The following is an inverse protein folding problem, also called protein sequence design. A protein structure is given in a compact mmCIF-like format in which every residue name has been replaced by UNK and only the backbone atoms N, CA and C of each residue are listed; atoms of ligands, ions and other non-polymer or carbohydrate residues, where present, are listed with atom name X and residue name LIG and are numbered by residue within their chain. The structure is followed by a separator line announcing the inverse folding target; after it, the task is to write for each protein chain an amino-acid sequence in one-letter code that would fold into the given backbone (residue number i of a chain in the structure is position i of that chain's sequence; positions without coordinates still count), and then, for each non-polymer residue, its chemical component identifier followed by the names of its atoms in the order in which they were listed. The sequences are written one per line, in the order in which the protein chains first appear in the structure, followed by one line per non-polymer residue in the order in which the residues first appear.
data_IF_462057559027
#
_entry.id   IF_462057559027
#
_cell.length_a   1.000
_cell.length_b   1.000
_cell.length_c   1.000
_cell.angle_alpha   90.00
_cell.angle_beta   90.00
_cell.angle_gamma   90.00
#
_symmetry.space_group_name_H-M   'P 1'
#
loop_
_entity.id
_entity.type
_entity.pdbx_description
1 polymer ?
#
# COMPACT_ATOMS: atom_id res chain seq x y z
N UNK A 1 -52.57 49.49 48.07
CA UNK A 1 -52.64 48.23 47.09
C UNK A 1 -52.28 48.06 45.85
N UNK A 2 -51.88 47.28 45.27
CA UNK A 2 -51.15 46.49 43.78
C UNK A 2 -50.04 47.88 43.01
N UNK A 3 -48.83 46.78 43.40
CA UNK A 3 -48.16 45.88 42.14
C UNK A 3 -47.78 46.08 40.70
N UNK A 4 -47.02 46.10 40.83
CA UNK A 4 -45.90 45.89 39.48
C UNK A 4 -46.19 46.69 38.02
N UNK A 5 -44.91 46.87 37.48
CA UNK A 5 -43.60 45.69 36.86
C UNK A 5 -42.70 46.17 36.56
N UNK A 6 -41.42 46.22 36.28
CA UNK A 6 -40.41 46.67 35.91
C UNK A 6 -39.92 45.60 34.66
N UNK A 7 -39.69 45.87 33.39
CA UNK A 7 -38.99 45.65 32.38
C UNK A 7 -37.75 46.08 31.83
N UNK A 8 -36.78 44.99 32.67
CA UNK A 8 -35.34 45.00 32.00
C UNK A 8 -35.24 44.55 30.96
N UNK A 9 -35.21 44.55 30.21
CA UNK A 9 -34.40 43.78 29.27
C UNK A 9 -33.27 43.22 28.90
N UNK A 10 -32.25 42.43 29.45
CA UNK A 10 -31.18 41.75 29.77
C UNK A 10 -31.07 41.04 28.11
N UNK A 11 -29.82 41.63 27.26
CA UNK A 11 -29.02 41.31 26.08
C UNK A 11 -27.87 39.92 26.92
N UNK A 12 -28.12 38.96 26.55
CA UNK A 12 -27.06 37.86 27.01
C UNK A 12 -26.01 38.24 25.65
N UNK A 13 -25.03 38.77 25.72
CA UNK A 13 -23.28 38.68 24.63
C UNK A 13 -23.13 37.01 25.06
N UNK A 14 -23.14 35.98 24.29
CA UNK A 14 -22.41 35.18 24.34
C UNK A 14 -21.31 35.35 23.34
N UNK A 15 -19.87 35.18 24.47
CA UNK A 15 -18.73 35.35 23.82
C UNK A 15 -18.36 34.10 23.06
N UNK A 16 -18.01 34.07 21.88
CA UNK A 16 -17.77 32.70 21.69
C UNK A 16 -16.35 32.84 21.55
N UNK A 17 -15.64 31.98 22.41
CA UNK A 17 -14.25 31.75 22.31
C UNK A 17 -13.59 31.61 20.75
N UNK A 18 -13.10 31.78 19.93
CA UNK A 18 -12.90 31.06 18.55
C UNK A 18 -11.11 31.12 18.75
N UNK A 19 -10.66 29.42 19.32
CA UNK A 19 -9.11 29.30 19.24
C UNK A 19 -8.74 29.33 17.97
N UNK A 20 -7.72 29.93 17.83
CA UNK A 20 -7.11 29.75 16.53
C UNK A 20 -6.20 28.14 16.54
N UNK A 21 -7.17 27.50 15.83
CA UNK A 21 -6.39 26.18 15.06
C UNK A 21 -4.76 26.57 14.51
N UNK A 22 -4.47 26.26 15.10
CA UNK A 22 -2.63 26.12 14.59
C UNK A 22 -2.48 24.78 13.88
N UNK A 23 -3.34 24.41 12.75
CA UNK A 23 -3.27 23.44 12.36
C UNK A 23 -2.60 24.29 10.86
N UNK A 24 -1.94 24.44 9.82
CA UNK A 24 -2.04 24.87 8.63
C UNK A 24 -2.78 23.79 7.84
N UNK A 25 -4.17 24.07 7.43
CA UNK A 25 -4.38 22.93 6.23
C UNK A 25 -3.49 22.44 5.11
N UNK A 26 -3.17 21.49 5.23
CA UNK A 26 -2.19 20.58 4.23
C UNK A 26 -2.67 20.17 3.25
N UNK A 27 -2.49 21.51 2.45
CA UNK A 27 -3.47 21.72 0.95
C UNK A 27 -2.96 20.16 0.14
N UNK A 28 -4.06 19.98 -0.23
CA UNK A 28 -4.04 19.17 -1.29
C UNK A 28 -3.22 20.06 -2.65
N UNK A 29 -2.35 20.93 -2.25
CA UNK A 29 -1.89 21.04 -3.64
C UNK A 29 -0.05 20.80 -4.01
N UNK A 30 -0.08 19.71 -3.53
CA UNK A 30 0.88 19.13 -3.51
C UNK A 30 0.64 18.18 -4.95
N UNK A 31 1.69 18.27 -6.53
CA UNK A 31 1.28 17.61 -7.69
C UNK A 31 1.37 15.96 -7.34
N UNK A 32 0.55 15.24 -8.04
CA UNK A 32 0.39 13.70 -7.60
C UNK A 32 1.79 13.14 -8.42
N UNK A 33 2.61 12.48 -7.13
CA UNK A 33 3.66 12.00 -7.63
C UNK A 33 4.12 10.96 -8.88
N UNK A 34 2.93 10.83 -9.28
CA UNK A 34 2.87 9.45 -10.74
C UNK A 34 2.36 10.15 -11.91
N UNK A 35 1.53 11.35 -11.53
CA UNK A 35 1.35 12.06 -13.09
C UNK A 35 2.67 12.72 -13.92
N UNK A 36 2.39 12.10 -14.98
CA UNK A 36 3.87 12.13 -16.24
C UNK A 36 4.86 11.28 -15.56
N UNK A 37 4.54 10.37 -15.09
CA UNK A 37 5.84 9.43 -14.79
C UNK A 37 5.47 8.04 -14.91
N UNK A 38 6.00 7.56 -15.25
CA UNK A 38 6.29 5.69 -15.46
C UNK A 38 6.42 4.95 -14.25
N UNK A 39 5.49 4.13 -13.66
CA UNK A 39 5.92 3.12 -12.56
C UNK A 39 7.14 2.05 -13.10
N UNK A 40 8.12 2.04 -12.36
CA UNK A 40 9.65 1.24 -12.98
C UNK A 40 9.31 0.29 -13.14
N UNK A 41 9.93 -0.57 -13.79
CA UNK A 41 9.68 -1.98 -14.51
C UNK A 41 10.43 -2.92 -13.52
N UNK A 42 10.45 -3.87 -12.61
CA UNK A 42 11.04 -4.61 -11.67
C UNK A 42 11.66 -5.65 -12.59
N UNK A 43 13.28 -5.66 -12.70
CA UNK A 43 13.50 -6.41 -13.08
C UNK A 43 14.14 -7.73 -12.52
N UNK A 44 13.85 -7.78 -11.51
CA UNK A 44 13.97 -9.27 -10.82
C UNK A 44 12.50 -9.76 -10.60
N UNK A 45 11.63 -9.32 -10.95
CA UNK A 45 10.17 -10.08 -11.37
C UNK A 45 10.09 -10.30 -12.68
N UNK A 46 10.25 -9.56 -13.26
CA UNK A 46 10.71 -9.64 -15.29
C UNK A 46 11.40 -11.08 -15.60
N UNK A 47 12.35 -11.27 -14.78
CA UNK A 47 13.14 -12.38 -15.15
C UNK A 47 12.47 -13.60 -14.86
N UNK A 48 12.09 -13.78 -13.33
CA UNK A 48 10.78 -14.77 -12.77
C UNK A 48 9.88 -15.16 -14.13
N UNK A 49 9.38 -13.78 -14.44
CA UNK A 49 8.17 -14.50 -15.72
C UNK A 49 8.64 -14.95 -16.87
N UNK A 50 10.04 -14.96 -17.26
CA UNK A 50 9.96 -15.75 -18.27
C UNK A 50 9.79 -17.18 -18.01
N UNK A 51 9.74 -18.09 -17.27
CA UNK A 51 9.23 -19.19 -17.18
C UNK A 51 8.22 -19.56 -17.52
N UNK A 52 7.23 -18.59 -17.28
CA UNK A 52 5.60 -18.34 -17.37
C UNK A 52 5.43 -17.94 -18.79
N UNK A 53 6.51 -17.30 -19.40
CA UNK A 53 6.36 -16.76 -21.23
C UNK A 53 7.21 -18.21 -22.04
N UNK A 54 8.06 -18.71 -21.34
CA UNK A 54 8.24 -20.11 -21.94
C UNK A 54 7.13 -21.31 -21.83
N UNK A 55 6.53 -21.06 -20.77
CA UNK A 55 5.28 -22.18 -20.44
C UNK A 55 4.38 -22.15 -21.70
N UNK A 56 3.84 -20.78 -21.95
CA UNK A 56 2.55 -20.36 -22.40
C UNK A 56 3.12 -21.16 -23.95
N UNK A 57 4.90 -20.66 -24.54
CA UNK A 57 5.49 -20.70 -25.35
C UNK A 57 5.07 -21.72 -26.08
N UNK A 58 5.68 -22.75 -25.03
CA UNK A 58 5.69 -24.43 -24.90
C UNK A 58 4.35 -25.16 -25.13
N UNK A 59 3.41 -24.40 -24.75
CA UNK A 59 1.69 -25.34 -25.21
C UNK A 59 1.08 -24.29 -26.27
N UNK A 60 2.21 -23.76 -26.91
CA UNK A 60 1.31 -23.32 -28.49
C UNK A 60 0.47 -22.01 -27.84
N UNK A 61 0.24 -21.21 -26.78
CA UNK A 61 -0.41 -20.37 -26.32
C UNK A 61 0.29 -18.62 -26.16
N UNK A 62 0.60 -18.06 -27.67
CA UNK A 62 1.31 -17.37 -28.19
C UNK A 62 0.32 -15.81 -27.77
N UNK A 63 -0.88 -16.51 -27.13
CA UNK A 63 -1.82 -15.31 -26.99
C UNK A 63 -1.25 -14.35 -25.00
N UNK A 64 -1.31 -15.71 -23.87
CA UNK A 64 -0.74 -15.85 -23.42
C UNK A 64 0.48 -15.34 -22.66
N UNK A 65 1.43 -16.19 -23.76
CA UNK A 65 2.47 -15.66 -23.83
C UNK A 65 2.80 -14.27 -24.24
N UNK A 66 2.07 -13.61 -24.81
CA UNK A 66 1.96 -12.23 -25.82
C UNK A 66 1.78 -10.89 -24.37
N UNK A 67 1.15 -11.57 -23.62
CA UNK A 67 0.57 -10.89 -22.60
C UNK A 67 1.80 -10.80 -21.26
N UNK A 68 2.52 -12.01 -21.28
CA UNK A 68 3.39 -12.09 -19.93
C UNK A 68 4.81 -10.99 -21.01
N UNK A 69 5.01 -11.01 -21.97
CA UNK A 69 5.88 -10.01 -22.82
C UNK A 69 5.09 -8.58 -22.01
N UNK A 70 3.97 -8.24 -22.61
CA UNK A 70 3.38 -7.03 -21.94
C UNK A 70 3.75 -6.74 -20.54
N UNK A 71 3.37 -7.19 -19.67
CA UNK A 71 4.19 -7.24 -18.23
C UNK A 71 5.49 -7.04 -17.92
N UNK A 72 6.42 -7.88 -18.67
CA UNK A 72 7.75 -7.91 -18.72
C UNK A 72 8.44 -6.35 -19.50
N UNK A 73 7.65 -6.12 -20.15
CA UNK A 73 8.08 -4.90 -20.39
C UNK A 73 7.44 -3.53 -19.96
N UNK A 74 6.39 -3.56 -20.07
CA UNK A 74 5.29 -2.12 -19.78
C UNK A 74 4.77 -1.86 -18.03
N UNK A 75 5.03 -3.02 -17.50
CA UNK A 75 4.15 -2.89 -16.27
C UNK A 75 5.00 -2.74 -15.45
N UNK A 76 5.12 -1.56 -14.74
CA UNK A 76 5.35 -1.53 -13.22
C UNK A 76 5.21 -1.87 -11.92
N UNK A 77 6.10 -2.74 -11.18
CA UNK A 77 5.79 -3.07 -9.78
C UNK A 77 6.56 -3.29 -8.78
N UNK A 78 6.39 -2.93 -7.71
CA UNK A 78 7.08 -2.00 -6.49
C UNK A 78 8.58 -3.50 -6.16
N UNK A 79 9.78 -3.38 -5.56
CA UNK A 79 10.68 -3.67 -5.47
C UNK A 79 10.55 -3.83 -3.79
N UNK A 80 10.29 -5.31 -3.39
CA UNK A 80 9.92 -5.91 -1.81
C UNK A 80 11.56 -5.69 -0.87
N UNK A 81 11.44 -4.62 -0.43
CA UNK A 81 13.16 -4.78 0.58
C UNK A 81 12.43 -5.70 2.25
N UNK A 82 12.49 -6.78 1.91
CA UNK A 82 11.85 -7.55 3.06
C UNK A 82 12.72 -7.90 4.26
N UNK A 83 14.17 -7.97 3.96
CA UNK A 83 15.09 -8.13 4.73
C UNK A 83 16.21 -7.44 4.73
N UNK A 84 17.67 -6.88 5.64
CA UNK A 84 18.57 -6.29 5.72
C UNK A 84 19.08 -6.81 4.30
N UNK A 85 19.40 -7.94 3.46
CA UNK A 85 20.41 -8.42 2.79
C UNK A 85 19.86 -7.73 1.66
N UNK A 86 18.33 -8.14 1.17
CA UNK A 86 17.42 -6.85 -0.06
C UNK A 86 17.78 -5.91 -0.36
N UNK A 87 18.37 -5.00 0.80
CA UNK A 87 18.71 -3.57 0.89
C UNK A 87 19.56 -3.53 -0.43
N UNK A 88 19.91 -4.52 -1.33
CA UNK A 88 20.84 -4.39 -2.69
C UNK A 88 19.90 -4.05 -3.89
N UNK A 89 19.13 -4.76 -3.41
CA UNK A 89 17.54 -4.89 -4.78
C UNK A 89 17.10 -3.09 -4.73
N UNK A 90 17.49 -2.31 -4.03
CA UNK A 90 17.15 -0.69 -4.13
C UNK A 90 18.01 -0.38 -5.20
N UNK A 91 19.79 -0.56 -5.23
CA UNK A 91 20.33 -0.13 -5.67
C UNK A 91 20.46 -1.05 -7.39
N UNK A 92 19.94 -1.91 -7.36
CA UNK A 92 19.55 -2.66 -8.90
C UNK A 92 18.19 -1.30 -9.11
N UNK A 93 17.40 -1.35 -8.70
CA UNK A 93 16.16 -0.65 -8.83
C UNK A 93 16.45 1.12 -9.39
N UNK A 94 17.07 1.58 -8.48
CA UNK A 94 17.71 2.75 -9.12
C UNK A 94 18.63 2.78 -10.33
N UNK A 95 19.65 1.67 -11.18
CA UNK A 95 20.21 1.26 -12.06
C UNK A 95 19.24 1.37 -13.06
N UNK A 96 18.18 0.52 -13.27
CA UNK A 96 17.34 0.13 -14.03
C UNK A 96 16.46 1.23 -14.38
N UNK A 97 16.10 2.34 -13.05
CA UNK A 97 15.35 3.10 -13.16
C UNK A 97 16.24 4.06 -14.44
N UNK A 98 17.07 4.82 -13.59
CA UNK A 98 18.19 5.40 -14.64
C UNK A 98 18.33 4.97 -15.81
N UNK A 99 18.58 3.73 -16.47
CA UNK A 99 18.86 3.46 -17.85
C UNK A 99 17.94 3.42 -18.64
N UNK A 100 16.57 2.99 -18.02
CA UNK A 100 15.21 3.68 -18.95
C UNK A 100 15.02 4.96 -19.13
N UNK A 101 14.92 6.02 -17.83
CA UNK A 101 15.35 7.70 -17.91
C UNK A 101 16.36 7.55 -19.39
N UNK A 102 16.96 7.50 -18.72
CA UNK A 102 18.07 8.09 -20.28
C UNK A 102 18.07 7.76 -21.40
N UNK A 103 17.50 6.79 -21.98
CA UNK A 103 16.90 5.75 -22.81
C UNK A 103 15.97 6.46 -24.23
N UNK A 104 14.95 6.81 -22.53
CA UNK A 104 13.49 6.85 -23.36
C UNK A 104 13.24 8.43 -23.15
N UNK A 105 13.82 8.84 -22.12
CA UNK A 105 13.41 10.52 -21.72
C UNK A 105 12.26 10.77 -20.88
N UNK A 106 11.75 8.96 -20.43
CA UNK A 106 10.59 9.42 -19.53
C UNK A 106 10.79 9.17 -18.44
N UNK A 107 10.65 10.22 -17.69
CA UNK A 107 10.81 10.43 -15.93
C UNK A 107 9.77 8.63 -14.96
N UNK A 108 10.62 8.68 -14.48
CA UNK A 108 10.41 7.17 -13.87
C UNK A 108 9.95 6.99 -12.30
N UNK A 109 8.90 6.86 -11.85
CA UNK A 109 9.02 6.45 -10.37
C UNK A 109 8.76 5.29 -9.84
N UNK A 110 10.10 5.46 -8.98
CA UNK A 110 10.50 4.07 -8.39
C UNK A 110 9.66 3.72 -6.89
N UNK A 111 9.17 2.38 -7.26
CA UNK A 111 7.97 1.73 -5.87
C UNK A 111 9.08 0.67 -5.21
N UNK A 112 9.16 1.06 -4.13
CA UNK A 112 9.69 0.52 -2.77
C UNK A 112 8.70 0.21 -1.73
N UNK A 113 8.28 -1.14 -1.49
CA UNK A 113 8.08 -1.72 0.25
C UNK A 113 9.25 -1.92 0.95
N UNK A 114 9.17 -1.13 1.86
CA UNK A 114 9.85 -0.89 3.49
C UNK A 114 8.98 -1.83 4.54
N UNK A 115 9.81 -2.88 4.53
CA UNK A 115 9.03 -4.09 5.22
C UNK A 115 9.56 -5.39 5.61
N UNK A 116 9.92 -4.48 6.92
CA UNK A 116 10.91 -5.49 7.70
C UNK A 116 11.10 -5.11 9.54
N UNK A 117 9.66 -4.86 10.06
CA UNK A 117 9.65 -4.27 11.52
C UNK A 117 9.84 -5.57 12.33
N UNK A 118 10.16 -5.59 13.41
CA UNK A 118 10.54 -6.58 14.25
C UNK A 118 9.55 -7.10 15.14
N UNK A 119 9.52 -8.21 15.18
CA UNK A 119 8.35 -9.16 15.34
C UNK A 119 6.85 -8.77 14.27
N UNK A 120 7.22 -9.00 12.98
CA UNK A 120 6.66 -8.63 11.52
C UNK A 120 5.47 -9.83 11.80
N UNK A 121 4.29 -9.36 10.97
CA UNK A 121 3.42 -10.49 10.70
C UNK A 121 2.90 -11.61 12.11
N UNK A 122 2.30 -9.95 13.29
CA UNK A 122 2.04 -10.76 14.56
C UNK A 122 0.89 -11.33 14.86
N UNK A 123 0.31 -11.64 13.74
CA UNK A 123 -1.06 -12.12 13.81
C UNK A 123 -1.03 -13.73 12.97
N UNK A 124 -0.31 -14.16 11.92
CA UNK A 124 -0.80 -15.15 11.26
C UNK A 124 0.60 -15.73 10.98
N UNK A 125 1.91 -15.39 11.33
CA UNK A 125 3.48 -16.01 11.85
C UNK A 125 3.36 -16.77 10.05
N UNK A 126 3.05 -16.61 8.75
CA UNK A 126 3.45 -16.54 7.75
C UNK A 126 4.68 -15.86 7.00
N UNK A 127 4.56 -14.35 7.07
CA UNK A 127 5.42 -13.93 6.76
C UNK A 127 6.36 -12.90 7.97
N UNK A 128 6.72 -14.03 8.52
CA UNK A 128 7.85 -13.43 9.62
C UNK A 128 9.14 -13.24 9.37
N UNK A 129 9.24 -11.90 9.53
CA UNK A 129 10.54 -11.34 9.65
C UNK A 129 12.12 -11.57 10.39
N UNK A 130 12.86 -11.13 9.86
CA UNK A 130 14.53 -11.40 10.63
C UNK A 130 14.73 -10.91 12.19
N UNK A 131 14.05 -9.41 12.25
CA UNK A 131 13.99 -8.97 13.48
C UNK A 131 13.02 -9.43 14.39
N UNK A 132 13.66 -9.37 15.71
CA UNK A 132 12.67 -9.74 17.15
C UNK A 132 12.66 -9.12 17.99
N UNK A 133 11.79 -8.23 18.51
CA UNK A 133 11.83 -7.53 20.00
C UNK A 133 13.09 -8.06 20.78
N UNK A 134 12.85 -9.43 21.25
CA UNK A 134 13.56 -9.99 22.08
C UNK A 134 14.93 -10.01 22.23
N UNK A 135 15.23 -9.69 20.98
CA UNK A 135 16.97 -9.67 20.17
C UNK A 135 17.09 -8.36 19.28
N UNK A 136 16.66 -7.02 20.54
CA UNK A 136 17.20 -5.54 20.01
C UNK A 136 16.54 -5.39 19.08
N UNK A 137 15.83 -6.04 18.30
CA UNK A 137 14.86 -5.43 16.66
C UNK A 137 14.05 -4.34 16.00
N UNK A 138 14.66 -3.61 17.45
CA UNK A 138 13.97 -2.19 17.01
C UNK A 138 15.19 -1.25 16.71
N UNK A 139 16.38 -1.60 17.33
CA UNK A 139 17.63 -0.75 17.35
C UNK A 139 18.01 -1.25 15.62
N UNK A 140 17.99 -2.63 15.64
CA UNK A 140 18.88 -3.13 14.49
C UNK A 140 17.33 -2.66 13.04
N UNK A 141 16.55 -2.75 13.59
CA UNK A 141 15.33 -2.16 12.35
C UNK A 141 16.09 -0.54 12.21
N UNK A 142 16.02 0.45 12.99
CA UNK A 142 17.05 1.86 12.49
C UNK A 142 17.95 2.06 12.32
N UNK A 143 18.92 0.94 12.45
CA UNK A 143 20.70 1.36 12.12
C UNK A 143 21.09 0.39 11.12
N UNK A 144 20.42 -0.97 10.89
CA UNK A 144 20.82 -1.71 10.24
C UNK A 144 20.29 -1.98 8.68
N UNK A 145 18.74 -1.58 8.75
CA UNK A 145 17.71 -1.31 8.03
C UNK A 145 17.22 0.29 7.92
N UNK A 146 17.06 0.67 8.15
CA UNK A 146 15.71 2.49 7.79
C UNK A 146 17.07 3.20 7.64
N UNK A 147 18.54 3.34 8.49
CA UNK A 147 19.33 4.00 8.19
C UNK A 147 20.01 3.57 6.34
N UNK A 148 20.27 2.54 6.29
CA UNK A 148 20.76 1.89 5.27
C UNK A 148 19.69 1.96 4.03
N UNK A 149 18.12 2.13 4.15
CA UNK A 149 17.38 2.19 3.16
C UNK A 149 17.52 3.67 2.57
N UNK A 150 17.22 4.89 3.45
CA UNK A 150 17.40 5.98 3.55
C UNK A 150 18.20 6.78 3.11
N UNK A 151 19.50 6.42 3.19
CA UNK A 151 20.92 6.49 2.64
C UNK A 151 21.05 6.49 1.24
N UNK A 152 20.41 4.87 0.67
CA UNK A 152 20.19 4.56 -0.73
C UNK A 152 19.30 5.51 -1.46
N UNK A 153 17.88 5.75 -1.59
CA UNK A 153 17.32 6.60 -1.93
C UNK A 153 17.55 7.75 -1.81
N UNK A 154 18.03 8.87 -0.86
CA UNK A 154 18.08 10.25 -0.93
C UNK A 154 19.42 10.11 -1.67
N UNK A 155 20.94 9.17 -2.01
CA UNK A 155 21.93 9.64 -2.78
C UNK A 155 21.27 9.34 -4.46
N UNK A 156 19.55 9.36 -4.82
CA UNK A 156 19.48 9.32 -5.89
C UNK A 156 18.22 10.16 -6.01
N UNK A 157 18.59 11.52 -5.99
CA UNK A 157 18.07 12.97 -6.09
C UNK A 157 17.62 13.18 -7.81
N UNK A 158 18.01 12.47 -8.26
CA UNK A 158 17.88 12.14 -9.97
C UNK A 158 16.33 11.77 -10.17
N UNK A 159 16.00 10.42 -9.03
CA UNK A 159 14.41 9.63 -8.72
C UNK A 159 13.38 10.56 -8.08
N UNK A 160 12.27 9.70 -8.89
CA UNK A 160 10.93 9.84 -7.69
C UNK A 160 10.46 9.21 -7.06
N UNK A 161 10.45 8.44 -5.86
CA UNK A 161 10.30 7.18 -4.97
C UNK A 161 9.01 7.39 -4.50
N UNK A 162 7.97 6.52 -4.65
CA UNK A 162 6.97 5.97 -3.62
C UNK A 162 7.10 4.97 -3.26
N UNK A 163 7.14 4.79 -1.53
CA UNK A 163 7.38 4.45 -0.78
C UNK A 163 6.63 3.56 -0.07
N UNK A 164 6.19 2.14 0.06
CA UNK A 164 4.82 1.70 0.94
C UNK A 164 5.61 1.42 2.27
N UNK A 165 5.40 1.57 3.21
CA UNK A 165 5.35 1.46 4.15
C UNK A 165 4.82 0.37 5.44
N UNK A 166 5.62 -0.90 6.07
CA UNK A 166 5.31 -1.92 6.66
C UNK A 166 3.62 -2.27 6.45
N UNK A 167 3.55 -3.05 5.38
CA UNK A 167 2.26 -3.74 5.46
C UNK A 167 1.86 -4.34 6.12
N UNK A 168 0.42 -4.50 6.36
CA UNK A 168 -0.18 -5.28 7.71
C UNK A 168 -0.26 -4.85 9.22
N UNK A 169 0.78 -3.93 8.98
CA UNK A 169 1.16 -3.61 10.80
C UNK A 169 0.27 -2.60 11.74
N UNK A 170 -0.23 -1.60 10.75
CA UNK A 170 -1.51 -0.94 11.29
C UNK A 170 -2.93 -2.16 11.46
N UNK A 171 -3.21 -2.44 10.40
CA UNK A 171 -4.05 -3.61 10.25
C UNK A 171 -4.20 -4.29 11.64
N UNK A 172 -3.09 -4.92 12.26
CA UNK A 172 -2.87 -5.44 13.27
C UNK A 172 -3.00 -4.80 14.74
N UNK A 173 -2.36 -3.42 14.83
CA UNK A 173 -2.75 -2.88 15.58
C UNK A 173 -3.95 -2.06 15.92
N UNK A 174 -5.06 -1.97 15.08
CA UNK A 174 -6.22 -1.72 15.11
C UNK A 174 -7.17 -3.33 15.84
N UNK A 175 -6.82 -4.70 15.05
CA UNK A 175 -8.13 -5.48 15.00
C UNK A 175 -7.61 -6.62 15.75
N UNK A 176 -6.15 -6.81 16.27
CA UNK A 176 -5.46 -7.99 16.66
C UNK A 176 -4.99 -7.88 17.94
N UNK A 177 -5.40 -6.54 18.88
CA UNK A 177 -4.87 -6.37 20.05
C UNK A 177 -5.25 -7.23 21.21
N UNK A 178 -5.99 -7.84 20.86
CA UNK A 178 -6.39 -9.31 21.62
C UNK A 178 -5.65 -10.57 21.78
N UNK A 179 -4.19 -10.50 20.80
CA UNK A 179 -3.26 -11.19 20.61
C UNK A 179 -2.01 -10.52 21.36
N UNK A 180 -1.44 -11.29 22.74
CA UNK A 180 -0.87 -10.65 23.30
C UNK A 180 1.22 -10.77 22.80
N UNK A 181 0.86 -11.56 21.96
CA UNK A 181 2.11 -10.88 20.83
C UNK A 181 2.02 -10.04 20.13
N UNK A 182 0.79 -9.22 19.32
CA UNK A 182 0.55 -8.09 18.70
C UNK A 182 0.25 -7.09 19.80
N UNK A 183 -0.13 -7.47 21.12
CA UNK A 183 -0.49 -6.10 21.66
C UNK A 183 0.79 -5.63 22.61
N UNK A 184 1.89 -6.52 22.39
CA UNK A 184 3.15 -6.24 23.30
C UNK A 184 4.31 -5.14 21.57
N UNK A 185 3.86 -5.79 20.91
CA UNK A 185 4.71 -5.16 19.42
C UNK A 185 3.88 -4.35 18.61
N UNK A 186 2.83 -3.39 19.26
CA UNK A 186 2.27 -2.47 18.86
C UNK A 186 2.77 -1.06 18.79
N UNK A 187 3.48 -0.65 20.49
CA UNK A 187 4.43 0.42 20.44
C UNK A 187 5.69 0.57 19.79
N UNK A 188 6.39 -0.58 20.09
CA UNK A 188 7.71 -0.69 19.38
C UNK A 188 7.46 -0.72 17.79
N UNK A 189 6.63 -1.19 17.00
CA UNK A 189 6.22 -1.05 15.58
C UNK A 189 5.67 0.52 15.33
N UNK A 190 5.01 1.11 15.79
CA UNK A 190 4.55 2.40 15.92
C UNK A 190 5.93 3.78 15.97
N UNK A 191 6.52 2.96 17.08
CA UNK A 191 8.01 3.70 16.78
C UNK A 191 8.62 3.44 15.65
N UNK A 192 9.04 2.22 15.45
CA UNK A 192 9.91 1.92 14.13
C UNK A 192 9.20 2.44 12.79
N UNK A 193 7.64 2.56 12.72
CA UNK A 193 7.30 3.45 11.68
C UNK A 193 7.47 4.39 11.42
N UNK A 194 7.38 5.64 12.73
CA UNK A 194 7.38 6.76 12.77
C UNK A 194 8.99 7.16 12.69
N UNK A 195 10.14 6.37 13.00
CA UNK A 195 11.06 6.42 12.57
C UNK A 195 11.79 6.71 11.10
N UNK A 196 10.60 5.28 10.40
CA UNK A 196 10.88 5.12 9.08
C UNK A 196 10.98 6.99 8.53
N UNK A 197 9.38 7.01 8.61
CA UNK A 197 9.05 8.04 8.23
C UNK A 197 9.69 9.15 8.51
N UNK A 198 10.22 9.97 9.83
CA UNK A 198 11.16 10.67 10.07
C UNK A 198 12.65 10.33 8.99
N UNK A 199 12.83 9.18 9.03
CA UNK A 199 14.25 9.36 8.16
C UNK A 199 13.87 9.52 6.64
N UNK A 200 13.19 9.33 6.37
CA UNK A 200 12.79 9.28 4.59
C UNK A 200 12.09 10.98 3.98
N UNK A 201 12.86 11.86 5.13
CA UNK A 201 11.81 13.06 4.55
C UNK A 201 13.19 13.81 3.47
N UNK A 202 12.75 13.81 2.06
CA UNK A 202 13.48 14.69 0.96
C UNK A 202 11.84 15.00 -0.24
N UNK A 203 12.15 15.97 -1.06
CA UNK A 203 11.11 16.36 -2.13
C UNK A 203 10.85 15.13 -2.76
N UNK A 204 11.78 14.56 -3.69
CA UNK A 204 11.62 13.36 -4.16
C UNK A 204 11.55 12.37 -3.65
N UNK A 205 10.73 11.60 -2.59
CA UNK A 205 10.40 10.48 -1.86
C UNK A 205 8.71 10.73 -1.05
N UNK A 206 7.48 9.97 -1.55
CA UNK A 206 6.36 9.92 -1.53
C UNK A 206 6.23 8.79 -0.41
N UNK A 207 5.88 9.03 0.48
CA UNK A 207 5.69 8.30 2.04
C UNK A 207 4.34 7.55 2.03
N UNK A 208 4.03 6.39 1.56
CA UNK A 208 2.36 5.74 1.53
C UNK A 208 2.39 5.31 2.90
N UNK A 209 2.02 4.92 4.04
CA UNK A 209 1.49 3.87 5.37
C UNK A 209 0.55 3.10 4.70
N UNK A 210 0.92 1.61 5.06
CA UNK A 210 -0.10 0.64 4.57
C UNK A 210 -1.19 0.88 5.94
N UNK A 211 -2.47 0.76 4.71
CA UNK A 211 -3.99 0.31 5.22
C UNK A 211 -4.58 -0.34 5.32
N UNK A 212 -3.68 -1.84 4.93
CA UNK A 212 -4.26 -2.94 4.87
C UNK A 212 -5.21 -3.30 3.47
N UNK A 213 -6.89 -3.34 3.93
CA UNK A 213 -7.69 -3.10 2.55
C UNK A 213 -8.71 -3.22 3.74
N UNK A 214 -9.87 -2.90 2.59
CA UNK A 214 -11.28 -2.39 2.50
C UNK A 214 -12.43 -3.58 3.51
N UNK A 215 -12.18 -4.65 3.25
CA UNK A 215 -12.30 -5.47 4.32
C UNK A 215 -11.49 -6.24 5.50
N UNK A 216 -10.84 -5.36 5.76
CA UNK A 216 -9.83 -5.53 7.45
C UNK A 216 -10.14 -3.62 7.96
N UNK A 217 -9.52 -2.83 7.56
CA UNK A 217 -10.07 -1.88 7.86
C UNK A 217 -11.37 -0.22 7.54
N UNK A 218 -11.88 -1.43 6.75
CA UNK A 218 -12.83 -0.66 5.93
C UNK A 218 -14.33 -0.60 6.85
N UNK A 219 -14.63 -1.71 8.08
CA UNK A 219 -15.87 -1.68 8.64
C UNK A 219 -15.93 -0.61 9.26
N UNK A 220 -17.12 0.21 9.51
CA UNK A 220 -17.48 1.32 10.16
C UNK A 220 -16.51 1.54 11.27
N UNK A 221 -16.97 0.32 12.85
CA UNK A 221 -16.27 0.51 13.23
C UNK A 221 -14.38 0.71 13.54
N UNK A 222 -13.85 0.04 12.46
CA UNK A 222 -12.27 0.23 12.31
C UNK A 222 -12.17 1.57 11.44
N UNK A 223 -12.98 1.96 11.04
CA UNK A 223 -12.34 3.36 10.72
C UNK A 223 -11.87 5.07 11.18
N UNK A 224 -12.37 4.93 11.91
CA UNK A 224 -12.11 6.06 13.40
C UNK A 224 -11.13 5.35 14.25
N UNK A 225 -10.89 4.10 14.26
CA UNK A 225 -9.67 3.61 15.31
C UNK A 225 -8.22 3.53 14.05
N UNK A 226 -8.25 2.89 12.56
CA UNK A 226 -7.35 3.57 11.96
C UNK A 226 -6.73 4.73 11.84
N UNK A 227 -8.03 5.81 11.31
CA UNK A 227 -7.01 7.66 11.20
C UNK A 227 -6.45 7.85 12.68
N UNK A 228 -6.83 7.07 13.67
CA UNK A 228 -6.46 7.20 14.85
C UNK A 228 -4.85 6.58 15.12
N UNK A 229 -4.60 5.29 14.72
CA UNK A 229 -2.83 4.91 14.29
C UNK A 229 -2.58 5.62 13.76
N UNK A 230 -2.87 6.13 12.65
CA UNK A 230 -2.08 6.90 11.72
C UNK A 230 -1.49 8.53 12.32
N UNK A 231 -2.54 8.69 12.68
CA UNK A 231 -2.09 10.32 13.65
C UNK A 231 -0.97 10.13 14.94
N UNK A 232 -1.33 8.96 15.59
CA UNK A 232 -0.66 8.36 16.60
C UNK A 232 0.92 8.25 15.69
N UNK A 233 1.07 7.66 14.94
CA UNK A 233 2.47 7.36 14.05
C UNK A 233 2.99 8.49 13.54
N UNK A 234 2.22 9.51 12.86
CA UNK A 234 2.67 10.72 12.54
C UNK A 234 3.30 11.70 13.17
N UNK A 235 2.67 11.78 14.34
CA UNK A 235 2.80 12.55 15.36
C UNK A 235 4.08 12.27 16.10
N UNK A 236 4.46 10.78 16.04
CA UNK A 236 6.00 10.51 16.59
C UNK A 236 6.66 10.40 16.11
N UNK A 237 7.03 10.91 14.50
CA UNK A 237 7.83 10.73 13.78
C UNK A 237 8.31 12.19 13.72
N UNK A 238 7.56 13.40 14.42
CA UNK A 238 7.78 14.62 14.28
C UNK A 238 7.27 15.62 14.34
N UNK A 239 7.12 17.03 14.21
CA UNK A 239 6.41 17.77 13.73
C UNK A 239 6.57 18.67 12.03
N UNK A 240 8.06 18.23 11.97
CA UNK A 240 8.14 18.50 10.37
C UNK A 240 8.38 16.81 9.50
N UNK A 241 7.52 15.90 9.88
CA UNK A 241 7.49 14.85 8.75
C UNK A 241 6.12 14.72 8.56
N UNK A 242 6.26 14.42 7.17
CA UNK A 242 5.30 14.36 6.15
C UNK A 242 5.15 13.23 5.83
N UNK A 243 3.67 12.56 5.32
CA UNK A 243 3.76 11.51 4.46
C UNK A 243 2.22 12.27 3.35
N UNK A 244 2.82 11.12 2.36
CA UNK A 244 2.06 11.51 1.20
C UNK A 244 0.90 11.22 1.62
N UNK A 245 0.32 9.66 1.99
CA UNK A 245 -0.83 9.18 2.32
C UNK A 245 -0.76 7.68 2.41
N UNK A 246 -1.52 6.53 1.84
CA UNK A 246 -1.74 5.41 2.12
C UNK A 246 -1.63 4.72 1.30
N UNK A 247 -1.17 3.33 1.53
CA UNK A 247 -1.96 2.14 0.41
C UNK A 247 -2.53 1.47 0.97
N UNK A 248 -3.73 0.87 -0.08
CA UNK A 248 -4.51 -0.30 0.25
C UNK A 248 -3.96 -1.46 -0.60
N UNK A 249 -4.79 -2.11 -0.02
CA UNK A 249 -4.72 -4.13 -0.72
C UNK A 249 -3.69 -4.38 -1.23
N UNK A 250 -2.30 -4.08 -0.32
CA UNK A 250 -0.96 -4.78 -0.95
C UNK A 250 -1.65 -6.55 -0.60
N UNK A 251 -0.86 -6.74 -1.54
CA UNK A 251 -1.11 -8.41 -1.70
C UNK A 251 -2.88 -9.02 -1.23
N UNK A 252 -3.53 -8.12 -1.23
CA UNK A 252 -4.63 -8.73 -1.54
C UNK A 252 -5.42 -8.32 -2.56
N UNK A 253 -6.51 -8.78 -2.89
CA UNK A 253 -7.30 -9.71 -4.13
C UNK A 253 -8.77 -8.55 -4.36
N UNK A 254 -8.71 -7.63 -3.37
CA UNK A 254 -9.93 -6.97 -3.99
C UNK A 254 -10.35 -5.95 -5.13
N UNK A 255 -11.44 -5.70 -5.89
CA UNK A 255 -11.64 -4.56 -6.86
C UNK A 255 -11.08 -3.40 -5.94
N UNK A 256 -10.76 -2.54 -7.68
CA UNK A 256 -10.78 -1.44 -7.32
C UNK A 256 -12.04 -0.62 -7.35
N UNK A 257 -12.87 -1.21 -7.92
CA UNK A 257 -14.25 -0.37 -8.01
C UNK A 257 -15.20 -1.64 -9.03
N UNK A 258 -16.10 -2.18 -8.09
CA UNK A 258 -17.61 -2.75 -8.85
C UNK A 258 -18.82 -2.31 -8.26
N UNK A 259 -19.45 -3.17 -9.24
CA UNK A 259 -21.02 -2.73 -9.39
C UNK A 259 -21.43 -4.12 -8.63
N UNK A 260 -20.77 -4.78 -8.42
CA UNK A 260 -21.41 -6.56 -8.29
C UNK A 260 -20.43 -7.05 -6.86
N UNK A 261 -20.64 -6.14 -5.94
CA UNK A 261 -20.46 -6.76 -4.46
C UNK A 261 -19.82 -7.99 -4.73
N UNK A 262 -19.50 -8.59 -3.61
CA UNK A 262 -19.12 -10.24 -3.12
C UNK A 262 -20.03 -10.21 -1.79
N UNK A 263 -20.63 -11.27 -1.73
CA UNK A 263 -21.38 -11.39 -0.37
C UNK A 263 -21.20 -11.77 0.06
N UNK A 264 -20.05 -11.83 0.81
CA UNK A 264 -19.14 -11.22 2.15
C UNK A 264 -19.01 -10.37 2.34
N UNK A 265 -19.19 -9.08 1.65
CA UNK A 265 -19.07 -7.74 1.69
C UNK A 265 -20.08 -7.24 2.22
N UNK A 266 -21.14 -7.99 2.64
CA UNK A 266 -22.66 -7.07 3.32
C UNK A 266 -22.31 -6.75 4.51
N UNK A 267 -22.96 -5.12 4.61
CA UNK A 267 -23.02 -4.72 5.19
C UNK A 267 -21.73 -3.77 5.22
N UNK A 268 -20.55 -3.84 4.89
CA UNK A 268 -19.80 -2.79 4.41
C UNK A 268 -19.80 -1.76 3.52
N UNK A 269 -19.54 -0.62 3.87
CA UNK A 269 -19.58 0.97 2.75
C UNK A 269 -18.42 0.46 2.19
N UNK A 270 -17.53 -0.13 2.51
CA UNK A 270 -16.10 -0.52 1.62
C UNK A 270 -15.70 -1.36 1.28
N UNK A 271 -16.88 -2.23 0.94
CA UNK A 271 -16.68 -3.62 -0.40
C UNK A 271 -16.01 -3.30 -1.51
N UNK A 272 -15.29 -2.50 -2.21
CA UNK A 272 -14.21 -2.55 -2.96
C UNK A 272 -13.45 -1.52 -2.32
N UNK A 273 -11.81 -1.09 -3.34
CA UNK A 273 -10.94 -0.01 -2.56
C UNK A 273 -11.44 1.04 -2.79
N UNK A 274 -11.76 1.37 -4.08
CA UNK A 274 -12.47 2.95 -4.03
C UNK A 274 -13.21 3.64 -3.33
N UNK A 275 -14.71 2.49 -2.75
CA UNK A 275 -14.95 2.97 -1.32
C UNK A 275 -14.42 2.53 -0.28
N UNK A 276 -13.71 1.82 -0.31
CA UNK A 276 -12.59 2.15 0.93
C UNK A 276 -11.47 3.10 0.89
N UNK A 277 -10.90 3.88 0.50
CA UNK A 277 -10.24 4.84 0.45
C UNK A 277 -11.44 5.76 0.68
N UNK A 278 -12.77 5.95 0.15
CA UNK A 278 -13.74 7.23 0.22
C UNK A 278 -13.90 7.48 1.67
N UNK A 279 -14.13 6.09 2.17
CA UNK A 279 -14.86 5.42 3.47
C UNK A 279 -13.94 6.36 4.66
N UNK A 280 -12.54 6.38 4.74
CA UNK A 280 -11.66 6.50 5.53
C UNK A 280 -11.59 7.74 5.53
N UNK A 281 -11.60 8.48 4.19
CA UNK A 281 -11.34 10.18 4.20
C UNK A 281 -12.26 11.00 5.34
N UNK A 282 -12.89 10.81 6.11
CA UNK A 282 -13.41 12.05 6.36
C UNK A 282 -12.83 11.65 8.16
N UNK A 283 -12.06 10.76 8.11
CA UNK A 283 -11.66 9.92 9.32
C UNK A 283 -10.39 10.49 9.60
N UNK A 284 -9.67 10.63 8.48
CA UNK A 284 -8.28 11.54 8.40
C UNK A 284 -8.41 12.47 8.25
N UNK A 285 -9.31 13.35 7.72
CA UNK A 285 -9.24 14.52 7.67
C UNK A 285 -9.70 15.31 9.28
N UNK A 286 -10.17 14.32 9.93
CA UNK A 286 -11.05 14.65 11.20
C UNK A 286 -9.49 14.52 11.90
N UNK A 287 -8.25 13.81 11.92
CA UNK A 287 -7.06 13.78 12.65
C UNK A 287 -5.99 14.68 12.08
N UNK A 288 -6.47 15.91 10.62
CA UNK A 288 -5.82 16.89 10.39
C UNK A 288 -4.52 15.81 9.53
N UNK A 289 -5.20 14.40 8.92
CA UNK A 289 -3.92 13.80 7.48
C UNK A 289 -4.11 14.02 6.64
N UNK A 290 -3.40 13.88 6.18
CA UNK A 290 -3.93 13.50 4.51
C UNK A 290 -4.31 12.57 3.80
N UNK A 291 -5.02 12.88 2.71
CA UNK A 291 -6.20 11.94 2.32
C UNK A 291 -5.56 11.27 1.04
N UNK A 292 -4.57 11.22 0.23
CA UNK A 292 -4.10 10.69 -0.68
C UNK A 292 -4.00 9.15 -0.61
N UNK A 293 -4.18 8.38 -1.22
CA UNK A 293 -4.06 6.71 -1.87
C UNK A 293 -3.20 6.16 -3.00
N UNK A 294 -2.47 5.36 -3.05
CA UNK A 294 -2.30 4.40 -3.84
C UNK A 294 -2.37 2.96 -3.55
N UNK A 295 -3.39 2.21 -4.55
CA UNK A 295 -4.43 1.07 -4.34
C UNK A 295 -3.51 0.15 -4.99
N UNK A 296 -3.51 -1.33 -5.00
CA UNK A 296 -2.67 -2.45 -5.44
C UNK A 296 -3.76 -3.67 -6.21
N UNK A 297 -3.11 -3.38 -7.25
CA UNK A 297 -4.30 -4.24 -8.22
C UNK A 297 -3.55 -5.37 -9.13
N UNK A 298 -2.10 -5.55 -8.54
CA UNK A 298 -1.56 -6.59 -8.77
C UNK A 298 -2.38 -7.90 -9.15
N UNK A 299 -3.20 -7.92 -7.68
CA UNK A 299 -4.05 -9.35 -8.59
C UNK A 299 -5.54 -9.11 -8.22
N UNK A 300 -6.64 -9.53 -8.60
CA UNK A 300 -7.74 -9.62 -8.48
C UNK A 300 -8.57 -10.42 -8.25
N UNK A 301 -9.08 -10.64 -7.23
CA UNK A 301 -10.05 -12.26 -7.36
C UNK A 301 -11.15 -12.14 -8.32
N UNK A 302 -11.43 -13.40 -9.00
CA UNK A 302 -12.02 -13.84 -9.83
C UNK A 302 -13.38 -13.99 -8.83
N UNK A 303 -14.56 -13.14 -9.29
CA UNK A 303 -15.57 -13.43 -9.05
C UNK A 303 -16.09 -15.04 -8.24
N UNK A 304 -16.22 -14.99 -6.67
CA UNK A 304 -16.41 -16.12 -6.15
C UNK A 304 -15.62 -17.09 -6.16
N UNK A 305 -14.11 -16.13 -6.22
CA UNK A 305 -13.05 -17.56 -6.02
C UNK A 305 -12.86 -17.42 -3.86
N UNK A 306 -13.60 -16.04 -3.87
CA UNK A 306 -13.36 -16.41 -2.12
C UNK A 306 -15.11 -17.07 -1.42
N UNK A 307 -14.75 -17.28 -0.39
CA UNK A 307 -16.19 -17.80 0.40
C UNK A 307 -15.76 -16.68 1.39
N UNK A 308 -14.69 -16.57 2.31
CA UNK A 308 -14.83 -15.49 3.46
C UNK A 308 -13.81 -14.47 2.42
N UNK A 309 -13.71 -13.20 3.03
CA UNK A 309 -13.18 -12.00 3.16
C UNK A 309 -11.61 -11.92 3.52
N UNK A 310 -11.68 -12.44 4.73
CA UNK A 310 -10.46 -12.92 5.35
C UNK A 310 -9.47 -14.04 4.37
N UNK A 311 -9.81 -14.60 3.93
CA UNK A 311 -9.29 -15.45 2.52
C UNK A 311 -8.13 -14.63 1.88
N UNK A 312 -6.84 -15.19 1.97
CA UNK A 312 -5.71 -14.19 1.35
C UNK A 312 -4.76 -15.11 0.63
N UNK A 313 -4.38 -16.41 1.08
CA UNK A 313 -3.59 -17.26 0.13
C UNK A 313 -3.68 -18.00 -0.69
N UNK A 314 -2.41 -16.93 -1.83
CA UNK A 314 -3.03 -17.78 -2.95
C UNK A 314 -4.47 -17.86 -3.51
N UNK A 315 -5.12 -16.99 -3.94
CA UNK A 315 -6.67 -16.88 -3.87
C UNK A 315 -6.51 -17.33 -5.31
N UNK A 316 -7.76 -17.64 -6.30
CA UNK A 316 -7.87 -17.76 -7.25
C UNK A 316 -8.11 -16.25 -8.04
N UNK A 317 -7.29 -15.67 -8.73
CA UNK A 317 -7.01 -14.16 -9.43
C UNK A 317 -6.62 -14.55 -10.88
N UNK A 318 -6.84 -13.25 -11.21
CA UNK A 318 -6.30 -12.64 -12.61
C UNK A 318 -5.53 -11.26 -12.02
N UNK A 319 -4.59 -11.03 -12.93
CA UNK A 319 -3.56 -9.52 -12.83
C UNK A 319 -4.63 -8.75 -13.15
N UNK A 320 -4.55 -7.71 -12.38
CA UNK A 320 -5.94 -6.37 -12.82
C UNK A 320 -5.44 -5.60 -13.81
N UNK A 321 -5.58 -4.46 -13.10
CA UNK A 321 -5.69 -3.20 -14.23
C UNK A 321 -4.18 -3.15 -13.88
N UNK A 322 -3.28 -2.29 -14.75
CA UNK A 322 -1.93 -2.07 -14.61
C UNK A 322 -2.23 -0.53 -13.92
N UNK A 323 -0.49 -0.03 -13.27
CA UNK A 323 -0.70 0.89 -13.04
C UNK A 323 -1.64 2.54 -13.60
N UNK A 324 -2.05 3.17 -13.50
CA UNK A 324 -2.96 4.51 -14.16
C UNK A 324 -3.11 5.03 -13.15
N UNK A 325 -2.79 6.97 -13.28
CA UNK A 325 -3.59 7.64 -12.22
C UNK A 325 -4.85 7.76 -12.68
N UNK A 326 -5.62 7.49 -13.81
CA UNK A 326 -6.91 7.78 -14.18
C UNK A 326 -7.47 6.75 -13.29
N UNK A 327 -7.54 7.17 -12.34
CA UNK A 327 -8.65 6.30 -10.96
C UNK A 327 -9.99 7.21 -10.90
N UNK A 328 -10.86 7.71 -11.69
CA UNK A 328 -11.54 8.47 -10.85
C UNK A 328 -12.18 8.68 -9.48
N UNK A 329 -11.42 8.94 -9.06
CA UNK A 329 -11.02 9.06 -7.41
C UNK A 329 -10.25 9.75 -7.08
N UNK A 330 -10.97 11.56 -6.48
CA UNK A 330 -9.84 12.35 -6.52
C UNK A 330 -8.74 12.17 -5.01
N UNK A 331 -9.03 11.42 -4.82
CA UNK A 331 -8.05 10.81 -3.60
C UNK A 331 -6.62 9.80 -3.62
N UNK A 332 -7.60 8.99 -4.54
CA UNK A 332 -6.27 7.96 -5.88
C UNK A 332 -5.42 8.70 -6.59
N UNK A 333 -4.15 8.83 -6.13
CA UNK A 333 -3.05 9.13 -7.10
C UNK A 333 -2.50 8.12 -7.47
N UNK A 334 -3.00 6.73 -7.82
CA UNK A 334 -2.68 5.86 -8.92
C UNK A 334 -2.86 4.44 -8.27
N UNK A 335 -3.87 3.48 -9.25
CA UNK A 335 -3.55 2.14 -9.12
C UNK A 335 -2.52 2.11 -9.27
N UNK A 336 -1.51 0.78 -8.98
CA UNK A 336 -0.67 0.35 -8.67
C UNK A 336 -0.30 -1.21 -8.71
N UNK A 337 0.69 -1.84 -9.32
CA UNK A 337 1.15 -3.43 -9.05
C UNK A 337 1.85 -3.62 -7.73
N UNK A 338 1.71 -3.90 -6.41
CA UNK A 338 2.58 -3.81 -5.54
C UNK A 338 3.34 -5.08 -5.00
N UNK A 339 2.30 -6.38 -4.97
CA UNK A 339 2.91 -7.43 -4.56
C UNK A 339 3.26 -8.32 -5.90
N UNK A 340 4.41 -8.40 -6.45
CA UNK A 340 4.82 -8.99 -7.85
C UNK A 340 3.74 -10.40 -7.63
N UNK A 341 2.83 -10.74 -8.45
CA UNK A 341 2.02 -11.66 -8.68
C UNK A 341 2.45 -12.77 -9.37
N UNK A 342 2.52 -14.12 -8.87
CA UNK A 342 3.44 -15.36 -9.23
C UNK A 342 4.37 -15.39 -7.96
N UNK A 343 4.69 -14.57 -7.32
CA UNK A 343 5.14 -14.53 -6.23
C UNK A 343 4.38 -15.25 -5.25
N UNK A 344 4.52 -16.46 -4.54
CA UNK A 344 3.58 -17.28 -3.39
C UNK A 344 3.24 -16.65 -2.47
N UNK A 345 2.16 -16.65 -1.74
CA UNK A 345 1.78 -15.72 -0.35
C UNK A 345 2.11 -16.84 1.00
N UNK A 346 2.56 -18.11 0.44
CA UNK A 346 2.45 -19.23 1.79
C UNK A 346 2.17 -20.59 1.14
N UNK A 347 2.64 -21.37 1.86
CA UNK A 347 2.45 -22.79 1.28
C UNK A 347 0.98 -23.35 1.44
N UNK A 348 -0.04 -22.76 1.06
CA UNK A 348 -1.44 -22.55 1.64
C UNK A 348 -2.17 -22.33 -0.27
N UNK A 349 -3.85 -22.25 0.60
CA UNK A 349 -4.73 -21.80 -0.94
C UNK A 349 -4.60 -22.97 -1.63
N UNK A 350 -3.97 -22.62 -3.14
CA UNK A 350 -4.00 -23.93 -3.71
C UNK A 350 -2.79 -24.67 -3.67
N UNK A 351 -3.31 -25.95 -3.73
CA UNK A 351 -3.11 -27.38 -3.83
C UNK A 351 -1.36 -27.18 -4.46
N UNK A 352 0.07 -27.29 -4.07
CA UNK A 352 1.31 -27.28 -4.45
C UNK A 352 1.77 -26.02 -4.17
N UNK A 353 0.83 -24.77 -3.96
CA UNK A 353 1.52 -23.53 -3.42
C UNK A 353 2.65 -23.90 -2.75
N UNK A 354 4.15 -23.17 -2.67
CA UNK A 354 5.00 -23.31 -2.50
C UNK A 354 5.50 -21.96 -1.24
N UNK A 355 6.59 -22.26 -0.48
CA UNK A 355 6.53 -21.04 0.49
C UNK A 355 6.68 -19.58 0.02
N UNK A 356 6.06 -18.39 0.96
CA UNK A 356 6.07 -16.98 0.62
C UNK A 356 7.38 -16.82 0.07
N UNK A 357 6.78 -16.16 -1.10
CA UNK A 357 7.91 -15.74 -1.89
C UNK A 357 8.83 -16.00 -3.21
N UNK A 358 8.33 -17.78 -2.80
CA UNK A 358 8.74 -18.16 -4.28
C UNK A 358 8.04 -18.03 -5.09
N UNK A 359 8.82 -18.07 -6.54
CA UNK A 359 8.57 -18.37 -7.36
C UNK A 359 6.95 -19.49 -7.57
N UNK A 360 5.95 -19.26 -7.99
CA UNK A 360 5.05 -20.04 -8.18
C UNK A 360 4.32 -20.18 -9.68
N UNK A 361 4.77 -20.92 -10.72
CA UNK A 361 4.57 -20.62 -12.33
C UNK A 361 3.39 -21.10 -12.83
N UNK A 362 3.10 -21.59 -11.96
CA UNK A 362 1.48 -22.23 -12.40
C UNK A 362 0.18 -20.91 -11.65
N UNK A 363 0.55 -20.55 -10.44
CA UNK A 363 -0.04 -18.94 -10.48
C UNK A 363 0.11 -18.19 -11.16
N UNK A 364 1.23 -17.37 -11.35
CA UNK A 364 1.27 -16.59 -12.52
C UNK A 364 0.88 -16.95 -14.54
N UNK A 365 0.29 -18.18 -14.36
CA UNK A 365 -0.40 -18.89 -15.02
C UNK A 365 -1.76 -18.45 -15.45
N UNK A 366 -2.05 -18.56 -14.06
CA UNK A 366 -3.61 -18.47 -13.76
C UNK A 366 -3.89 -17.16 -13.74
N UNK A 367 -3.39 -15.98 -13.25
CA UNK A 367 -3.24 -14.80 -12.89
C UNK A 367 -3.44 -14.05 -14.94
N UNK A 368 -2.53 -14.48 -15.44
CA UNK A 368 -2.21 -13.94 -16.75
C UNK A 368 -3.22 -14.88 -17.74
N UNK A 369 -4.25 -16.09 -17.76
CA UNK A 369 -5.04 -16.38 -18.12
C UNK A 369 -6.46 -15.40 -17.72
N UNK A 370 -6.65 -15.01 -16.35
CA UNK A 370 -7.53 -14.58 -15.98
C UNK A 370 -7.60 -13.12 -15.94
N UNK A 371 -6.39 -12.02 -16.93
CA UNK A 371 -5.68 -10.92 -16.70
C UNK A 371 -7.07 -10.10 -17.03
N UNK A 372 -6.67 -9.25 -16.93
CA UNK A 372 -7.75 -7.13 -17.07
C UNK A 372 -7.80 -6.94 -18.39
N UNK A 373 -8.72 -6.85 -19.13
CA UNK A 373 -8.35 -6.16 -20.82
C UNK A 373 -7.43 -5.42 -20.94
N UNK A 374 -6.90 -4.64 -19.94
CA UNK A 374 -5.92 -3.68 -20.42
C UNK A 374 -4.75 -4.28 -20.37
N UNK A 375 -4.54 -6.23 -20.40
CA UNK A 375 -3.38 -6.36 -19.86
C UNK A 375 -2.95 -7.31 -21.47
N UNK A 376 -2.86 -6.26 -22.22
CA UNK A 376 -2.74 -6.87 -24.13
C UNK A 376 -1.34 -5.99 -24.35
N UNK A 377 -0.98 -6.76 -25.41
CA UNK A 377 -0.03 -5.80 -26.16
C UNK A 377 -1.01 -5.35 -26.77
N UNK A 378 -0.47 -3.87 -27.67
CA UNK A 378 -0.98 -2.96 -28.79
C UNK A 378 -1.40 -3.69 -29.84
N UNK A 379 -2.50 -3.88 -30.31
CA UNK A 379 -2.36 -4.41 -31.68
C UNK A 379 -2.00 -3.56 -32.56
N UNK A 380 -0.80 -3.96 -33.45
CA UNK A 380 -0.32 -3.34 -34.38
C UNK A 380 -1.60 -3.33 -35.43
N UNK A 381 -1.99 -2.34 -36.21
CA UNK A 381 -2.93 -2.22 -36.76
C UNK A 381 -2.23 -2.03 -38.12
#
# INVERSE_FOLDING_TARGET
MRTSSILSALAAAGAVSARPSIWSRQNDADANPFEGRQLFVNQNYTAKLEETREAFLAAGDDVNAGKVQYVQESVGTFVWISNIASLGDIDGAIESARAVQQETGEEQIVGLVLYNLPDRDCSAGESAGELSLAENGLARYRTEYVDQFAARVQAASDLTFAIVLEPDAVGNMVTNQAIEFCANAAEPQRDGIAYAIAALQADNIHLYIDASHGGWLGWDDNLAPTAKQFATIVAKAGPNAKIRGYSTNVSNYNPFSTTTPEPYTEYSNSFDESHYALSLVPHLEAEGLPTRFIIDQGRVAVQGARAEWGEWCNVEAGFGQPATTQTENPHVDSIVWIKPGGESDGACGIEGAPNAGAWFDEYAQLLTRNAHVALQPAVSV
#
